data_IF_816409903646
#
_entry.id   IF_816409903646
#
_cell.length_a   1.000
_cell.length_b   1.000
_cell.length_c   1.000
_cell.angle_alpha   90.00
_cell.angle_beta   90.00
_cell.angle_gamma   90.00
#
_symmetry.space_group_name_H-M   'P 1'
#
loop_
_entity.id
_entity.type
_entity.pdbx_description
1 polymer ?
#
# COMPACT_ATOMS: atom_id res chain seq x y z
N UNK A 1 -8.24 9.26 -18.67
CA UNK A 1 -9.32 8.65 -17.46
C UNK A 1 -8.16 8.02 -16.52
N UNK A 2 -8.47 9.06 -14.95
CA UNK A 2 -7.38 8.74 -14.06
C UNK A 2 -7.97 8.67 -12.71
N UNK A 3 -8.34 7.46 -12.73
CA UNK A 3 -9.01 7.11 -10.76
C UNK A 3 -7.71 6.43 -10.56
N UNK A 4 -7.40 6.98 -9.13
CA UNK A 4 -6.76 6.36 -8.12
C UNK A 4 -7.77 6.15 -7.33
N UNK A 5 -8.01 5.46 -7.60
CA UNK A 5 -9.58 4.67 -6.95
C UNK A 5 -8.48 3.64 -5.92
N UNK A 6 -8.51 3.24 -4.29
CA UNK A 6 -8.28 2.77 -3.62
C UNK A 6 -8.33 1.23 -4.39
N UNK A 7 -7.78 0.54 -5.17
CA UNK A 7 -8.29 -1.30 -5.30
C UNK A 7 -7.83 -2.11 -4.02
N UNK A 8 -8.88 -2.95 -3.84
CA UNK A 8 -9.18 -3.97 -3.20
C UNK A 8 -8.17 -5.18 -3.79
N UNK A 9 -7.27 -5.66 -3.39
CA UNK A 9 -6.48 -6.82 -3.77
C UNK A 9 -6.70 -8.15 -2.74
N UNK A 10 -7.14 -9.45 -3.42
CA UNK A 10 -7.58 -10.51 -2.16
C UNK A 10 -5.65 -11.48 -2.51
N UNK A 11 -5.86 -12.40 -1.69
CA UNK A 11 -4.70 -13.46 -1.91
C UNK A 11 -4.55 -13.74 -3.45
N UNK A 12 -5.74 -14.15 -3.94
CA UNK A 12 -5.84 -14.62 -5.60
C UNK A 12 -5.19 -13.82 -6.48
N UNK A 13 -5.60 -12.21 -6.16
CA UNK A 13 -5.41 -11.58 -7.10
C UNK A 13 -4.10 -10.87 -7.08
N UNK A 14 -3.30 -11.06 -5.79
CA UNK A 14 -2.26 -10.15 -5.20
C UNK A 14 -0.59 -10.44 -6.16
N UNK A 15 -0.14 -11.39 -6.41
CA UNK A 15 0.85 -12.07 -7.19
C UNK A 15 0.18 -11.20 -8.89
N UNK A 16 -0.48 -10.97 -9.79
CA UNK A 16 -0.68 -10.94 -10.69
C UNK A 16 -1.03 -8.96 -10.62
N UNK A 17 -1.65 -8.65 -9.62
CA UNK A 17 -2.03 -6.68 -9.12
C UNK A 17 -0.81 -6.49 -9.06
N UNK A 18 0.31 -6.82 -8.09
CA UNK A 18 0.61 -6.34 -7.57
C UNK A 18 2.45 -6.24 -7.96
N UNK A 19 2.75 -7.84 -7.57
CA UNK A 19 3.94 -8.08 -7.71
C UNK A 19 4.49 -7.67 -9.36
N UNK A 20 3.63 -8.67 -10.32
CA UNK A 20 3.75 -8.56 -11.97
C UNK A 20 3.56 -7.26 -12.30
N UNK A 21 3.46 -6.71 -11.81
CA UNK A 21 3.12 -4.82 -12.32
C UNK A 21 4.38 -4.13 -12.18
N UNK A 22 4.47 -3.50 -13.33
CA UNK A 22 5.60 -2.64 -13.12
C UNK A 22 5.84 -1.24 -12.61
N UNK A 23 4.43 -0.53 -11.88
CA UNK A 23 4.37 0.62 -11.40
C UNK A 23 4.86 -0.07 -9.60
N UNK A 24 5.09 1.21 -8.85
CA UNK A 24 4.83 1.29 -7.79
C UNK A 24 3.28 1.04 -7.51
N UNK A 25 3.66 -0.26 -6.11
CA UNK A 25 2.02 0.05 -5.47
C UNK A 25 2.50 -0.08 -3.90
N UNK A 26 1.61 0.95 -3.24
CA UNK A 26 1.73 1.08 -1.86
C UNK A 26 0.50 0.41 -1.85
N UNK A 27 0.45 -0.16 -0.39
CA UNK A 27 -0.69 -1.59 0.34
C UNK A 27 -0.84 -1.06 1.84
N UNK A 28 -2.53 -1.14 1.74
CA UNK A 28 -2.63 -0.88 3.41
C UNK A 28 -3.12 -2.00 3.37
N UNK A 29 -2.58 -2.94 4.53
CA UNK A 29 -3.02 -4.07 4.92
C UNK A 29 -3.91 -3.42 6.52
N UNK A 30 -5.20 -3.85 6.26
CA UNK A 30 -6.16 -3.71 7.46
C UNK A 30 -7.08 -4.73 8.36
N UNK A 31 -8.10 -3.80 9.12
CA UNK A 31 -8.83 -5.02 9.65
C UNK A 31 -9.98 -3.90 9.58
N UNK A 32 -10.97 -4.73 9.33
CA UNK A 32 -12.50 -4.11 9.43
C UNK A 32 -12.81 -3.56 10.99
N UNK A 33 -12.72 -4.22 11.51
CA UNK A 33 -13.09 -3.87 13.35
C UNK A 33 -12.09 -2.72 13.79
N UNK A 34 -10.70 -2.86 13.10
CA UNK A 34 -9.65 -2.27 13.22
C UNK A 34 -10.33 -0.68 13.80
N UNK A 35 -10.68 -0.01 15.25
CA UNK A 35 -10.29 1.18 15.34
C UNK A 35 -9.03 2.07 14.62
N UNK A 36 -7.94 2.20 14.22
CA UNK A 36 -7.52 2.78 13.33
C UNK A 36 -7.52 2.74 12.33
N UNK A 37 -7.54 1.54 11.47
CA UNK A 37 -7.87 1.23 10.13
C UNK A 37 -9.16 2.37 10.04
N UNK A 38 -10.25 2.07 10.89
CA UNK A 38 -11.48 2.98 10.43
C UNK A 38 -11.12 4.38 10.32
N UNK A 39 -10.27 5.09 11.36
CA UNK A 39 -9.91 6.58 11.00
C UNK A 39 -8.42 6.65 9.74
N UNK A 40 -7.55 5.79 9.66
CA UNK A 40 -6.99 5.73 8.78
C UNK A 40 -7.69 5.76 7.50
N UNK A 41 -8.34 4.98 6.96
CA UNK A 41 -8.91 4.86 5.28
C UNK A 41 -9.35 6.35 4.99
N UNK A 42 -10.44 7.16 5.41
CA UNK A 42 -10.32 8.10 4.57
C UNK A 42 -9.29 9.21 4.14
N UNK A 43 -7.91 9.34 5.26
CA UNK A 43 -6.67 9.73 4.88
C UNK A 43 -6.21 9.09 3.55
N UNK A 44 -6.16 7.96 3.67
CA UNK A 44 -5.17 6.71 2.43
C UNK A 44 -6.04 7.18 1.40
N UNK A 45 -7.24 6.85 1.82
CA UNK A 45 -7.96 7.51 0.20
C UNK A 45 -7.70 8.89 -0.49
N UNK A 46 -7.64 10.08 0.63
CA UNK A 46 -7.42 11.42 -0.08
C UNK A 46 -5.66 11.76 -0.28
N UNK A 47 -5.22 10.52 0.25
CA UNK A 47 -3.54 10.28 -0.54
C UNK A 47 -3.58 10.11 -1.89
N UNK A 48 -4.25 8.77 -1.70
CA UNK A 48 -4.31 8.11 -3.43
C UNK A 48 -5.07 9.11 -4.00
N UNK A 49 -6.44 10.07 -4.04
CA UNK A 49 -6.24 10.65 -4.66
C UNK A 49 -6.02 11.95 -5.40
N UNK A 50 -5.08 12.68 -4.13
CA UNK A 50 -3.60 13.41 -4.31
C UNK A 50 -2.77 13.48 -5.50
N UNK A 51 -2.59 12.13 -5.63
CA UNK A 51 -1.47 10.84 -6.86
C UNK A 51 -2.34 10.56 -8.11
N UNK A 52 -2.94 10.82 -8.20
CA UNK A 52 -4.21 10.27 -9.57
C UNK A 52 -3.30 10.62 -10.45
N UNK A 53 -2.58 11.71 -10.99
CA UNK A 53 -2.15 12.20 -11.92
C UNK A 53 -0.34 11.63 -12.39
N UNK A 54 -0.08 11.06 -10.86
CA UNK A 54 1.00 10.55 -10.72
C UNK A 54 0.46 8.53 -11.40
N UNK A 55 0.78 8.37 -12.51
CA UNK A 55 0.66 7.30 -13.58
C UNK A 55 1.59 6.08 -12.92
N UNK A 56 2.50 6.36 -12.43
CA UNK A 56 3.69 5.04 -11.73
C UNK A 56 3.22 4.62 -10.99
N UNK A 57 2.41 5.09 -10.32
CA UNK A 57 1.35 4.48 -8.47
C UNK A 57 0.50 3.88 -8.53
N UNK A 58 0.15 3.07 -8.31
CA UNK A 58 -1.47 2.15 -7.35
C UNK A 58 -0.65 2.48 -6.11
N UNK A 59 -2.58 2.46 -5.47
CA UNK A 59 -2.98 2.12 -4.07
C UNK A 59 -3.83 1.09 -4.24
N UNK A 60 -3.38 0.48 -3.04
CA UNK A 60 -4.37 -0.95 -2.56
C UNK A 60 -4.59 -1.17 -1.22
N UNK A 61 -5.29 -1.98 -0.87
CA UNK A 61 -5.89 -2.14 0.31
C UNK A 61 -6.02 -4.32 -0.10
N UNK A 62 -5.93 -4.01 1.15
CA UNK A 62 -6.30 -6.09 1.31
C UNK A 62 -6.70 -6.16 3.17
N UNK A 63 -8.42 -6.70 3.17
CA UNK A 63 -9.13 -7.01 4.30
C UNK A 63 -8.06 -8.39 5.17
N UNK A 64 -7.17 -8.39 5.77
CA UNK A 64 -6.51 -9.20 6.51
C UNK A 64 -7.31 -9.66 7.42
N UNK A 65 -8.06 -9.44 7.85
CA UNK A 65 -9.49 -9.76 8.80
C UNK A 65 -10.47 -11.22 7.90
N UNK A 66 -10.03 -10.90 7.00
CA UNK A 66 -10.99 -12.28 5.52
C UNK A 66 -9.50 -13.19 5.30
N UNK A 67 -8.72 -12.36 4.80
CA UNK A 67 -7.19 -12.94 4.80
C UNK A 67 -6.04 -13.18 5.88
N UNK A 68 -6.63 -13.66 7.14
CA UNK A 68 -5.29 -13.66 7.92
C UNK A 68 -4.11 -14.53 7.54
N UNK A 69 -4.33 -15.45 6.90
CA UNK A 69 -3.44 -16.82 6.64
C UNK A 69 -2.51 -16.03 6.02
N UNK A 70 -2.76 -15.26 4.11
CA UNK A 70 -1.76 -14.64 3.93
C UNK A 70 -1.21 -13.68 4.50
N UNK A 71 -2.13 -12.59 5.29
CA UNK A 71 -0.98 -11.45 5.82
C UNK A 71 0.16 -11.78 7.19
N UNK A 72 -0.42 -13.41 7.52
CA UNK A 72 0.72 -13.83 8.19
C UNK A 72 1.91 -13.86 7.75
N UNK A 73 1.93 -14.82 6.67
CA UNK A 73 2.78 -15.31 6.07
C UNK A 73 3.20 -14.07 5.21
N UNK A 74 3.24 -13.03 5.04
CA UNK A 74 3.95 -11.67 4.53
C UNK A 74 3.89 -10.69 5.74
N UNK A 75 4.43 -11.75 6.83
CA UNK A 75 4.32 -10.78 8.19
C UNK A 75 3.67 -9.81 8.69
N UNK A 76 2.87 -9.69 8.23
CA UNK A 76 1.79 -8.55 9.02
C UNK A 76 0.84 -9.12 10.20
N UNK A 77 1.66 -8.36 11.10
CA UNK A 77 0.87 -8.91 12.38
C UNK A 77 0.24 -7.56 13.51
N UNK A 78 0.42 -6.49 12.83
CA UNK A 78 -0.41 -5.12 12.96
C UNK A 78 -1.43 -4.33 12.14
N UNK A 79 -2.43 -3.60 12.80
CA UNK A 79 -3.03 -3.45 11.58
C UNK A 79 -3.09 -1.59 12.38
N UNK A 80 -3.42 -0.58 11.08
CA UNK A 80 -3.26 -0.91 9.87
C UNK A 80 -0.99 -1.23 9.63
N UNK A 81 -1.17 -1.88 8.24
CA UNK A 81 0.00 -1.87 8.24
C UNK A 81 0.44 -1.44 6.96
N UNK A 82 1.13 -0.22 6.20
CA UNK A 82 1.48 -0.11 5.16
C UNK A 82 2.34 -0.47 4.05
N UNK A 83 3.01 -0.97 3.23
CA UNK A 83 3.67 -1.47 2.45
C UNK A 83 3.78 -1.31 1.46
N UNK A 84 5.10 -0.77 0.72
CA UNK A 84 6.24 -0.32 -0.91
C UNK A 84 5.84 -1.44 -1.64
N UNK A 85 5.62 -1.47 -2.50
CA UNK A 85 6.40 -2.67 -3.50
C UNK A 85 6.46 -1.47 -4.61
N UNK A 86 7.82 -2.85 -5.78
CA UNK A 86 8.30 -1.74 -6.60
C UNK A 86 9.22 -0.39 -6.26
N UNK A 87 9.34 -0.24 -4.99
CA UNK A 87 10.37 0.69 -5.29
C UNK A 87 12.23 0.56 -5.35
N UNK A 88 12.55 1.13 -6.20
CA UNK A 88 13.86 1.12 -6.75
C UNK A 88 14.78 0.62 -5.75
N UNK A 89 14.45 1.19 -4.44
CA UNK A 89 15.41 0.72 -3.06
C UNK A 89 14.52 -0.75 -2.71
N UNK A 90 13.77 -1.06 -2.84
CA UNK A 90 13.43 -2.35 -2.03
C UNK A 90 14.29 -3.48 -2.81
N UNK A 91 14.59 -4.17 -1.79
CA UNK A 91 15.91 -5.10 -1.42
C UNK A 91 15.13 -6.64 -2.24
N UNK A 92 15.45 -7.81 -3.38
CA UNK A 92 15.09 -8.72 -3.69
C UNK A 92 14.76 -9.32 -2.56
N UNK A 93 14.69 -9.85 -1.40
CA UNK A 93 14.09 -10.77 -0.27
C UNK A 93 12.63 -9.91 0.16
N UNK A 94 12.93 -8.87 0.08
CA UNK A 94 11.41 -8.13 0.67
C UNK A 94 10.33 -8.09 -0.67
N UNK A 95 10.54 -8.41 -1.86
CA UNK A 95 9.34 -8.39 -3.10
C UNK A 95 8.50 -8.95 -2.73
N UNK A 96 7.79 -10.39 -1.74
CA UNK A 96 6.81 -10.79 -1.67
C UNK A 96 6.24 -10.26 -0.41
N UNK A 97 7.08 -9.81 0.40
CA UNK A 97 6.76 -9.09 1.89
C UNK A 97 6.02 -7.48 1.65
N UNK A 98 7.49 -6.58 0.76
CA UNK A 98 6.51 -5.42 0.26
C UNK A 98 7.89 -4.68 1.59
N UNK A 99 8.27 -3.30 1.39
CA UNK A 99 9.12 -2.67 1.97
C UNK A 99 8.34 -1.96 3.06
N UNK A 100 8.53 -1.78 4.20
CA UNK A 100 8.00 -1.10 5.86
C UNK A 100 8.33 0.38 5.10
N UNK A 101 6.78 0.82 5.13
CA UNK A 101 6.67 2.58 5.31
C UNK A 101 7.20 3.42 6.58
N UNK A 102 7.81 4.19 6.72
CA UNK A 102 8.41 4.59 7.69
C UNK A 102 7.08 5.54 8.57
N UNK A 103 6.79 5.16 9.65
CA UNK A 103 5.44 5.31 10.41
C UNK A 103 4.68 6.98 10.25
N UNK A 104 6.16 7.64 10.46
CA UNK A 104 6.00 9.31 10.45
C UNK A 104 5.34 9.97 8.87
N UNK A 105 5.56 8.96 7.70
CA UNK A 105 5.24 9.07 6.45
C UNK A 105 3.96 8.40 5.99
N UNK A 106 3.33 7.43 6.35
CA UNK A 106 2.34 7.28 5.89
C UNK A 106 0.85 7.90 6.73
N UNK A 107 1.63 8.94 8.09
CA UNK A 107 0.54 9.52 8.52
C UNK A 107 0.42 10.72 8.58
N UNK A 108 0.93 11.09 7.43
CA UNK A 108 1.04 12.47 6.94
C UNK A 108 0.38 12.71 5.29
N UNK A 109 -1.06 13.33 5.17
CA UNK A 109 -1.73 13.51 4.20
C UNK A 109 -0.83 14.03 3.53
N UNK A 110 0.11 15.30 3.48
CA UNK A 110 0.77 16.06 2.60
C UNK A 110 2.19 15.52 2.74
N UNK A 111 3.01 14.69 3.54
CA UNK A 111 4.07 14.10 3.57
C UNK A 111 4.48 13.05 2.93
N UNK A 112 3.51 12.04 3.08
CA UNK A 112 3.32 10.63 2.31
C UNK A 112 3.34 11.03 0.82
N UNK A 113 2.64 11.75 -0.16
CA UNK A 113 2.84 12.14 -1.18
C UNK A 113 4.27 12.50 -2.06
N UNK A 114 4.75 12.85 -0.73
CA UNK A 114 5.85 13.64 -1.57
C UNK A 114 7.01 13.15 -1.15
N UNK A 115 7.22 11.77 -0.09
CA UNK A 115 8.21 10.67 0.38
C UNK A 115 8.11 9.51 -0.97
N UNK A 116 6.75 9.71 -1.13
CA UNK A 116 6.50 8.15 -2.38
C UNK A 116 6.71 9.32 -3.63
N UNK A 117 6.26 10.54 -4.02
CA UNK A 117 7.28 10.74 -5.37
C UNK A 117 9.06 10.86 -5.36
N UNK A 118 9.45 11.64 -4.02
CA UNK A 118 11.26 10.86 -3.63
C UNK A 118 11.66 9.88 -4.24
N UNK A 119 10.91 8.71 -3.77
CA UNK A 119 11.12 7.27 -4.24
C UNK A 119 10.59 6.66 -5.39
N UNK A 120 10.03 7.66 -6.23
CA UNK A 120 10.19 6.78 -7.52
C UNK A 120 11.10 6.83 -8.16
N UNK A 121 11.38 5.78 -9.41
CA UNK A 121 12.55 5.28 -10.25
C UNK A 121 12.25 6.63 -11.46
N UNK A 122 13.25 7.13 -11.71
CA UNK A 122 13.59 8.79 -12.83
C UNK A 122 12.52 8.20 -14.19
#
# INVERSE_FOLDING_TARGET
EGSTEVVEVTPDTFEQTVLKDTRVWVMDYYADWCGHCIHYAPMYKRISASMKDEARVRFGAMNCAAHGAFCSEIDVHAYPTVRGYRFPDLKDADQKRGGDIPRQEFHSEAGFPKWIRGKLPA
#
